data_IF_340612090571
#
_entry.id   IF_340612090571
#
_cell.length_a   1.000
_cell.length_b   1.000
_cell.length_c   1.000
_cell.angle_alpha   90.00
_cell.angle_beta   90.00
_cell.angle_gamma   90.00
#
_symmetry.space_group_name_H-M   'P 1'
#
loop_
_entity.id
_entity.type
_entity.pdbx_description
1 polymer ?
#
# COMPACT_ATOMS: atom_id res chain seq x y z
N UNK A 1 -4.82 6.83 8.65
CA UNK A 1 -5.45 6.43 9.65
C UNK A 1 -6.96 6.88 9.73
N UNK A 2 -7.41 7.30 10.35
CA UNK A 2 -8.82 7.88 10.93
C UNK A 2 -9.96 7.44 9.42
N UNK A 3 -9.69 7.85 8.26
CA UNK A 3 -10.27 7.47 7.23
C UNK A 3 -10.40 5.91 6.93
N UNK A 4 -9.52 5.57 7.83
CA UNK A 4 -9.52 3.91 7.60
C UNK A 4 -9.38 3.21 8.69
N UNK A 5 -10.21 3.97 9.85
CA UNK A 5 -10.37 3.23 11.12
C UNK A 5 -10.89 1.71 10.97
N UNK A 6 -12.31 1.76 10.57
CA UNK A 6 -13.29 0.98 10.11
C UNK A 6 -12.97 -0.41 9.61
N UNK A 7 -11.36 -0.41 8.77
CA UNK A 7 -10.70 -1.79 8.53
C UNK A 7 -9.33 -2.27 9.30
N UNK A 8 -9.28 -1.60 10.61
CA UNK A 8 -8.87 -2.37 11.45
C UNK A 8 -9.72 -3.24 12.39
N UNK A 9 -8.67 -4.51 11.64
CA UNK A 9 -9.85 -5.90 12.44
C UNK A 9 -9.47 -6.02 13.84
N UNK A 10 -10.54 -6.60 14.18
CA UNK A 10 -10.55 -6.57 15.65
C UNK A 10 -9.50 -6.91 16.76
N UNK A 11 -8.95 -8.14 16.26
CA UNK A 11 -8.16 -8.99 16.78
C UNK A 11 -6.47 -8.79 16.52
N UNK A 12 -6.46 -7.46 16.07
CA UNK A 12 -5.18 -6.98 15.56
C UNK A 12 -4.52 -6.23 17.05
N UNK A 13 -3.19 -6.30 17.29
CA UNK A 13 -2.69 -5.69 17.63
C UNK A 13 -1.90 -3.98 17.33
N UNK A 14 -1.31 -4.28 15.76
CA UNK A 14 -0.28 -3.36 15.04
C UNK A 14 -1.18 -3.66 13.71
N UNK A 15 -1.41 -2.28 13.57
CA UNK A 15 -1.31 -2.09 11.75
C UNK A 15 -0.07 -0.87 10.90
N UNK A 16 0.21 -1.86 9.65
CA UNK A 16 0.71 -0.92 8.97
C UNK A 16 -0.10 0.12 7.68
N UNK A 17 -0.06 0.86 7.59
CA UNK A 17 -0.90 1.64 6.83
C UNK A 17 0.11 2.83 5.81
N UNK A 18 -0.41 2.09 4.50
CA UNK A 18 0.85 2.86 3.30
C UNK A 18 -0.23 3.62 2.59
N UNK A 19 0.22 4.71 2.06
CA UNK A 19 -0.09 5.33 0.92
C UNK A 19 1.36 5.73 0.12
N UNK A 20 0.44 5.02 -1.32
CA UNK A 20 1.31 5.27 -2.07
C UNK A 20 0.98 6.45 -3.27
N UNK A 21 1.76 7.76 -2.71
CA UNK A 21 1.53 8.92 -3.61
C UNK A 21 2.85 9.06 -4.72
N UNK A 22 2.58 10.10 -5.85
CA UNK A 22 3.23 10.33 -7.16
C UNK A 22 4.61 10.55 -6.47
N UNK A 23 5.00 11.47 -5.77
CA UNK A 23 6.60 12.07 -4.85
C UNK A 23 7.08 10.69 -4.02
N UNK A 24 6.21 10.65 -2.84
CA UNK A 24 6.48 9.56 -1.87
C UNK A 24 5.52 8.13 -1.52
N UNK A 25 5.84 7.47 -0.33
CA UNK A 25 5.11 6.50 0.16
C UNK A 25 5.35 6.64 1.56
N UNK A 26 4.21 7.56 2.43
CA UNK A 26 3.92 7.43 3.51
C UNK A 26 3.97 5.72 4.23
N UNK A 27 4.39 5.51 5.38
CA UNK A 27 4.08 4.91 6.09
C UNK A 27 4.07 5.01 7.75
N UNK A 28 2.69 4.78 8.06
CA UNK A 28 2.49 4.65 9.61
C UNK A 28 2.02 3.35 10.57
N UNK A 29 3.14 3.41 11.49
CA UNK A 29 2.81 2.11 12.03
C UNK A 29 1.98 2.73 13.64
N UNK A 30 0.89 1.89 13.31
CA UNK A 30 0.06 2.20 14.62
C UNK A 30 -0.34 0.78 15.73
N UNK A 31 -0.34 1.60 16.86
CA UNK A 31 -1.01 0.95 18.07
C UNK A 31 -2.90 0.59 17.46
N UNK A 32 -3.18 -0.63 17.24
CA UNK A 32 -4.42 -1.08 16.97
C UNK A 32 -5.78 -1.09 18.34
N UNK A 33 -5.20 -1.45 19.37
CA UNK A 33 -5.83 -1.34 20.52
C UNK A 33 -6.53 -0.04 21.17
N UNK A 34 -6.42 1.17 20.93
CA UNK A 34 -7.42 2.17 21.68
C UNK A 34 -8.33 2.02 20.55
N UNK A 35 -8.45 1.50 18.85
CA UNK A 35 -9.20 1.46 17.69
C UNK A 35 -10.36 0.49 18.31
N UNK A 36 -10.17 -1.01 18.89
CA UNK A 36 -10.77 -1.71 19.77
C UNK A 36 -11.75 -1.16 21.03
N UNK A 37 -10.81 -0.76 21.86
CA UNK A 37 -11.91 0.31 23.21
C UNK A 37 -12.76 1.32 22.66
N UNK A 38 -12.85 2.34 21.98
CA UNK A 38 -13.19 3.75 21.65
C UNK A 38 -13.51 3.46 20.42
N UNK A 39 -13.34 2.80 19.37
CA UNK A 39 -13.59 3.37 18.22
C UNK A 39 -13.07 4.74 17.52
N UNK A 40 -13.73 5.13 16.66
CA UNK A 40 -13.17 6.35 16.19
C UNK A 40 -13.35 7.11 17.39
N UNK A 41 -13.65 7.63 18.68
CA UNK A 41 -13.47 8.23 19.56
C UNK A 41 -12.58 8.08 20.46
N UNK A 42 -11.71 7.17 20.19
CA UNK A 42 -10.22 6.58 20.94
C UNK A 42 -9.35 6.75 19.92
N UNK A 43 -9.75 7.02 18.61
CA UNK A 43 -8.35 7.07 18.17
C UNK A 43 -8.40 9.13 17.58
N UNK A 44 -9.56 9.68 17.88
CA UNK A 44 -9.20 10.73 18.01
C UNK A 44 -8.63 11.43 19.36
N UNK A 45 -8.84 10.91 20.31
CA UNK A 45 -8.45 11.26 21.58
C UNK A 45 -6.95 11.34 21.41
N UNK A 46 -6.36 10.28 21.30
CA UNK A 46 -5.06 10.20 21.21
C UNK A 46 -4.16 9.13 19.80
N UNK A 47 -3.69 9.58 18.50
CA UNK A 47 -3.84 8.87 17.68
C UNK A 47 -2.43 8.28 18.11
N UNK A 48 -2.63 6.99 17.82
CA UNK A 48 -1.75 5.97 18.29
C UNK A 48 -0.57 5.28 17.51
N UNK A 49 -0.24 6.43 16.95
CA UNK A 49 0.55 6.40 15.73
C UNK A 49 2.00 6.08 16.67
N UNK A 50 3.06 5.02 16.38
CA UNK A 50 3.92 4.39 17.24
C UNK A 50 4.87 5.17 16.39
N UNK A 51 4.99 5.40 14.87
CA UNK A 51 6.33 5.72 14.09
C UNK A 51 5.85 6.36 12.73
N UNK A 52 6.03 7.17 12.15
CA UNK A 52 5.67 7.70 11.13
C UNK A 52 7.22 7.61 10.27
N UNK A 53 7.23 7.51 8.66
CA UNK A 53 7.70 7.60 7.79
C UNK A 53 7.28 7.89 6.39
N UNK A 54 8.20 9.08 5.60
CA UNK A 54 7.79 9.13 4.52
C UNK A 54 9.14 8.74 3.76
N UNK A 55 8.92 7.81 2.99
CA UNK A 55 10.11 7.85 1.72
C UNK A 55 10.22 8.44 0.92
N UNK A 56 10.90 8.78 0.16
CA UNK A 56 11.54 10.07 -0.86
C UNK A 56 11.05 9.22 -2.00
N UNK A 57 10.04 8.00 -2.12
CA UNK A 57 9.44 6.85 -3.51
C UNK A 57 8.24 6.55 -4.02
N UNK A 58 8.28 7.56 -4.67
CA UNK A 58 6.69 7.48 -4.95
C UNK A 58 6.68 6.74 -6.54
N UNK A 59 5.48 6.63 -7.19
CA UNK A 59 4.88 6.57 -8.19
C UNK A 59 5.55 7.00 -9.27
N UNK A 60 5.38 8.09 -9.70
CA UNK A 60 6.26 9.68 -10.68
C UNK A 60 7.30 9.66 -10.61
N UNK A 61 7.98 9.98 -9.08
CA UNK A 61 9.63 10.06 -8.50
C UNK A 61 10.29 8.94 -9.53
N UNK A 62 9.94 7.58 -8.82
CA UNK A 62 10.34 6.15 -9.16
C UNK A 62 10.51 6.29 -10.48
N UNK A 63 9.41 6.39 -11.48
CA UNK A 63 9.20 6.29 -12.75
C UNK A 63 10.30 7.32 -13.36
N UNK A 64 10.29 8.33 -13.07
CA UNK A 64 10.89 9.47 -13.90
C UNK A 64 12.38 8.81 -13.66
N UNK A 65 12.96 8.41 -11.75
CA UNK A 65 14.37 8.47 -11.75
C UNK A 65 14.99 6.86 -12.41
N UNK A 66 14.05 6.15 -13.03
CA UNK A 66 14.85 5.10 -13.97
C UNK A 66 14.12 4.40 -16.08
N UNK A 67 13.79 5.84 -15.76
CA UNK A 67 12.86 6.47 -17.41
C UNK A 67 14.04 6.04 -18.51
N UNK A 68 15.51 5.89 -18.13
CA UNK A 68 16.49 5.77 -18.63
C UNK A 68 16.70 4.42 -19.58
N UNK A 69 16.64 3.58 -18.20
CA UNK A 69 16.53 1.84 -18.91
C UNK A 69 15.89 1.21 -19.32
N UNK A 70 15.93 -0.21 -20.33
CA UNK A 70 14.46 -1.36 -20.20
C UNK A 70 14.34 -1.53 -19.43
N UNK A 71 12.41 -1.59 -19.75
CA UNK A 71 12.03 -1.92 -18.18
C UNK A 71 12.31 -3.46 -17.69
N UNK A 72 13.39 -4.21 -18.15
CA UNK A 72 13.89 -5.26 -17.80
C UNK A 72 14.95 -5.26 -16.73
N UNK A 73 16.10 -4.29 -16.51
CA UNK A 73 16.43 -3.56 -16.20
C UNK A 73 16.17 -2.15 -15.03
N UNK A 74 15.13 -1.78 -15.36
CA UNK A 74 14.12 -0.89 -14.23
C UNK A 74 13.95 -1.44 -13.18
N UNK A 75 12.89 -2.30 -13.32
CA UNK A 75 11.97 -2.59 -12.43
C UNK A 75 13.07 -3.53 -11.42
N UNK A 76 13.83 -4.25 -11.53
CA UNK A 76 15.17 -4.83 -10.27
C UNK A 76 15.58 -3.81 -9.82
N UNK A 77 15.92 -2.92 -10.36
CA UNK A 77 16.82 -1.42 -9.96
C UNK A 77 15.58 -0.67 -8.92
N UNK A 78 14.31 -0.65 -9.34
CA UNK A 78 13.61 0.17 -8.71
C UNK A 78 13.02 -0.06 -7.48
N UNK A 79 13.19 -1.75 -7.66
CA UNK A 79 12.93 -3.05 -6.46
C UNK A 79 14.01 -2.60 -5.16
N UNK A 80 15.29 -2.58 -5.42
CA UNK A 80 16.35 -2.49 -4.74
C UNK A 80 16.69 -1.08 -4.54
N UNK A 81 16.05 -0.14 -4.79
CA UNK A 81 15.90 1.31 -4.43
C UNK A 81 15.11 1.49 -3.23
N UNK A 82 13.86 0.95 -3.63
CA UNK A 82 12.51 0.95 -2.65
C UNK A 82 13.28 0.11 -1.50
N UNK A 83 13.71 -0.94 -1.39
CA UNK A 83 14.13 -1.80 -0.09
C UNK A 83 15.39 -1.32 0.71
N UNK A 84 16.06 -0.44 0.07
CA UNK A 84 17.74 0.58 0.39
C UNK A 84 16.69 1.65 1.18
N UNK A 85 15.53 2.07 0.90
CA UNK A 85 15.20 3.54 1.26
C UNK A 85 14.15 2.99 2.81
N UNK A 86 13.69 1.68 2.38
CA UNK A 86 12.90 0.98 4.00
C UNK A 86 13.68 0.56 4.97
N UNK A 87 15.26 0.15 4.43
CA UNK A 87 16.55 -0.40 5.62
C UNK A 87 16.56 0.43 6.18
N UNK A 88 16.86 1.79 5.49
CA UNK A 88 17.52 3.26 5.95
C UNK A 88 15.85 3.42 7.27
N UNK A 89 15.35 2.45 7.45
CA UNK A 89 13.94 3.33 8.33
C UNK A 89 13.91 1.93 9.87
N UNK A 90 14.78 2.68 11.08
CA UNK A 90 15.34 2.21 12.10
C UNK A 90 14.30 1.17 13.13
N UNK A 91 12.80 1.94 12.40
CA UNK A 91 11.66 1.01 13.06
C UNK A 91 11.12 -0.25 12.14
N UNK A 92 11.89 -0.44 10.69
CA UNK A 92 11.49 -1.75 10.13
C UNK A 92 11.87 -3.12 10.56
N UNK A 93 13.20 -3.37 11.88
CA UNK A 93 13.31 -4.61 12.59
C UNK A 93 11.95 -4.93 13.18
N UNK A 94 11.28 -3.92 13.88
CA UNK A 94 9.94 -3.95 15.36
C UNK A 94 8.88 -4.18 14.43
N UNK A 95 8.82 -3.32 13.00
CA UNK A 95 7.53 -3.90 12.37
C UNK A 95 7.92 -5.44 12.15
N UNK A 96 8.98 -5.60 11.23
CA UNK A 96 8.95 -6.87 10.93
C UNK A 96 8.45 -7.92 11.82
N UNK A 97 9.32 -8.20 12.85
CA UNK A 97 8.58 -8.70 14.34
C UNK A 97 7.49 -8.85 14.52
N UNK A 98 6.32 -7.53 14.68
CA UNK A 98 4.88 -7.50 14.99
C UNK A 98 4.43 -8.12 13.90
N UNK A 99 4.86 -7.97 12.83
CA UNK A 99 4.45 -9.04 11.25
C UNK A 99 4.32 -11.12 11.40
N UNK A 100 5.78 -11.30 12.16
CA UNK A 100 5.78 -12.31 12.43
C UNK A 100 4.76 -13.32 13.54
N UNK A 101 4.30 -12.04 14.62
CA UNK A 101 3.90 -12.88 15.40
C UNK A 101 2.16 -13.00 14.86
N UNK A 102 1.64 -12.83 13.92
CA UNK A 102 0.38 -12.92 13.40
C UNK A 102 -0.65 -12.11 13.91
N UNK A 103 -0.51 -11.08 14.99
CA UNK A 103 -1.48 -10.01 15.21
C UNK A 103 -1.23 -8.76 14.72
N UNK A 104 -0.68 -9.08 13.27
CA UNK A 104 -0.78 -7.38 12.57
C UNK A 104 -1.10 -7.29 10.92
N UNK A 105 -1.82 -6.59 10.28
CA UNK A 105 -2.08 -6.49 9.31
C UNK A 105 -1.64 -5.11 8.31
N UNK A 106 -1.60 -5.31 7.45
CA UNK A 106 -1.70 -3.78 6.19
C UNK A 106 -2.39 -3.63 5.77
N UNK A 107 -2.97 -2.28 5.96
CA UNK A 107 -4.07 -0.80 5.08
C UNK A 107 -3.32 -0.76 4.30
N UNK A 108 -3.52 -0.76 3.08
CA UNK A 108 -2.47 0.12 1.89
C UNK A 108 -3.97 1.03 1.23
N UNK A 109 -3.52 2.22 0.82
CA UNK A 109 -4.15 2.97 0.35
C UNK A 109 -3.49 3.61 -0.77
N UNK A 110 -4.15 4.54 -2.39
CA UNK A 110 -3.97 5.12 -3.05
C UNK A 110 -4.79 4.18 -4.03
N UNK A 111 -3.91 5.39 -5.53
CA UNK A 111 -4.49 4.21 -6.42
C UNK A 111 -4.06 3.21 -7.10
N UNK A 112 -2.79 3.63 -6.69
CA UNK A 112 -1.95 1.71 -7.10
C UNK A 112 -2.25 0.82 -6.81
N UNK A 113 -2.54 0.96 -5.31
CA UNK A 113 -3.07 -0.14 -4.72
C UNK A 113 -4.33 -0.53 -5.04
N UNK A 114 -5.03 0.29 -5.35
CA UNK A 114 -6.66 -0.10 -5.28
C UNK A 114 -6.81 -0.60 -6.73
N UNK A 115 -5.88 0.11 -7.89
CA UNK A 115 -5.35 -0.54 -9.49
C UNK A 115 -4.78 -1.57 -9.65
N UNK A 116 -4.34 -2.36 -8.39
CA UNK A 116 -3.66 -3.34 -8.05
C UNK A 116 -4.63 -4.85 -8.05
N UNK A 117 -5.63 -4.29 -7.34
CA UNK A 117 -6.59 -4.87 -6.30
C UNK A 117 -7.80 -5.16 -7.72
N UNK A 118 -8.06 -4.36 -7.72
CA UNK A 118 -9.01 -4.54 -9.01
C UNK A 118 -8.37 -5.08 -10.05
N UNK A 119 -7.64 -5.29 -10.58
CA UNK A 119 -6.65 -6.48 -11.47
C UNK A 119 -6.47 -8.35 -10.69
N UNK A 120 -6.10 -8.04 -9.82
CA UNK A 120 -5.96 -9.35 -8.79
C UNK A 120 -7.76 -9.63 -9.10
N UNK A 121 -8.47 -9.10 -8.63
CA UNK A 121 -9.88 -9.29 -8.47
C UNK A 121 -10.39 -9.43 -10.03
N UNK A 122 -10.12 -9.56 -11.03
CA UNK A 122 -10.54 -9.65 -12.56
C UNK A 122 -11.78 -8.83 -13.28
N UNK A 123 -11.75 -7.62 -12.04
CA UNK A 123 -12.77 -6.31 -12.60
C UNK A 123 -12.60 -5.51 -14.27
N UNK A 124 -13.66 -6.01 -14.79
CA UNK A 124 -13.63 -5.16 -16.00
C UNK A 124 -14.32 -3.80 -15.75
N UNK A 125 -14.04 -3.54 -14.39
CA UNK A 125 -14.16 -1.52 -14.76
C UNK A 125 -13.99 -1.98 -13.06
N UNK A 126 -13.49 -0.79 -12.96
CA UNK A 126 -12.97 -0.57 -11.70
C UNK A 126 -14.70 -0.22 -10.75
N UNK A 127 -15.04 -1.01 -9.72
CA UNK A 127 -15.67 -0.63 -8.60
C UNK A 127 -15.35 -0.39 -6.81
N UNK A 128 -15.68 0.62 -6.86
CA UNK A 128 -14.96 0.66 -5.45
C UNK A 128 -15.79 -0.16 -4.31
N UNK A 129 -17.21 -0.39 -4.90
CA UNK A 129 -17.31 -1.32 -3.61
C UNK A 129 -17.22 -2.87 -3.65
N UNK A 130 -16.11 -3.34 -4.60
CA UNK A 130 -15.41 -4.35 -4.39
C UNK A 130 -14.08 -4.26 -4.26
N UNK A 131 -13.40 -2.98 -4.10
CA UNK A 131 -12.46 -3.05 -3.95
C UNK A 131 -11.95 -2.17 -2.37
N UNK A 132 -12.87 -1.27 -2.14
CA UNK A 132 -12.75 -0.83 -0.76
C UNK A 132 -12.97 -1.55 0.36
N UNK A 133 -12.15 -2.15 1.09
CA UNK A 133 -12.43 -3.23 2.11
C UNK A 133 -11.99 -4.85 1.61
N UNK A 134 -11.52 -4.78 0.82
CA UNK A 134 -10.98 -6.31 0.06
C UNK A 134 -9.80 -6.61 0.97
N UNK A 135 -9.53 -7.95 1.69
CA UNK A 135 -8.75 -8.74 1.48
C UNK A 135 -7.55 -9.19 0.11
N UNK A 136 -6.63 -8.64 0.52
CA UNK A 136 -5.55 -9.00 -0.84
C UNK A 136 -4.14 -9.76 -0.06
N UNK A 137 -4.63 -11.40 -0.03
CA UNK A 137 -3.11 -12.11 0.30
C UNK A 137 -1.84 -11.20 -0.44
N UNK A 138 -0.56 -11.85 0.34
CA UNK A 138 0.79 -11.65 -0.16
C UNK A 138 0.63 -12.50 -2.00
N UNK A 139 0.40 -13.57 -1.57
CA UNK A 139 0.46 -14.21 -2.68
C UNK A 139 -0.16 -13.62 -4.01
N UNK A 140 -1.33 -13.41 -3.87
CA UNK A 140 -2.33 -13.34 -4.75
C UNK A 140 -2.02 -11.72 -5.12
N UNK A 141 -1.57 -10.33 -4.62
CA UNK A 141 -1.26 -9.18 -5.10
C UNK A 141 0.39 -9.68 -6.20
N UNK A 142 1.40 -10.12 -5.34
CA UNK A 142 2.74 -10.33 -6.09
C UNK A 142 1.80 -11.46 -7.28
N UNK A 143 1.24 -12.41 -7.59
CA UNK A 143 0.82 -12.85 -8.45
C UNK A 143 0.44 -11.98 -9.99
N UNK A 144 -0.55 -11.21 -9.19
CA UNK A 144 -0.82 -9.81 -10.12
C UNK A 144 0.48 -9.03 -10.51
N UNK A 145 1.33 -8.76 -9.52
CA UNK A 145 2.63 -7.73 -9.86
C UNK A 145 3.44 -8.58 -10.97
N UNK A 146 3.79 -9.96 -10.93
CA UNK A 146 4.21 -10.95 -12.08
C UNK A 146 3.64 -10.86 -13.49
N UNK A 147 2.02 -10.87 -13.25
CA UNK A 147 1.38 -10.83 -14.43
C UNK A 147 1.40 -9.38 -15.45
N UNK A 148 1.30 -7.92 -14.65
CA UNK A 148 1.74 -7.01 -15.55
C UNK A 148 2.95 -6.98 -15.96
N UNK A 149 4.27 -7.44 -14.77
CA UNK A 149 5.75 -7.25 -15.31
C UNK A 149 5.80 -7.89 -17.10
N UNK A 150 4.96 -8.97 -17.07
CA UNK A 150 5.23 -10.27 -17.79
C UNK A 150 4.38 -9.49 -19.26
N UNK A 151 3.33 -9.06 -19.00
CA UNK A 151 2.58 -8.05 -19.80
C UNK A 151 3.15 -6.75 -20.70
N UNK A 152 4.64 -6.18 -19.92
CA UNK A 152 5.05 -4.89 -20.37
C UNK A 152 4.29 -4.05 -20.34
N UNK A 153 4.83 -2.67 -20.14
CA UNK A 153 4.29 -1.29 -20.39
C UNK A 153 3.31 -1.12 -21.25
N UNK A 154 3.57 -1.64 -22.98
CA UNK A 154 2.78 -1.68 -23.37
C UNK A 154 1.60 -2.05 -23.75
N UNK A 155 1.23 -3.27 -22.73
CA UNK A 155 -0.37 -3.50 -22.55
C UNK A 155 -0.57 -2.92 -21.46
N UNK A 156 -0.33 -1.89 -20.18
CA UNK A 156 -0.51 -1.85 -19.05
C UNK A 156 -1.95 -1.02 -19.51
N UNK A 157 -2.39 -0.10 -20.17
CA UNK A 157 -3.35 0.01 -20.52
C UNK A 157 -4.61 -1.06 -20.68
N UNK A 158 -4.32 -1.96 -22.03
CA UNK A 158 -5.20 -3.18 -21.27
C UNK A 158 -6.13 -3.99 -20.36
N UNK A 159 -4.92 -3.32 -19.14
CA UNK A 159 -5.93 -4.21 -18.04
C UNK A 159 -7.08 -2.81 -17.59
N UNK A 160 -8.64 -2.94 -17.74
CA UNK A 160 -9.84 -2.16 -17.44
C UNK A 160 -9.25 -1.40 -15.94
N UNK A 161 -8.95 -1.44 -14.87
CA UNK A 161 -8.84 -0.65 -13.72
C UNK A 161 -7.95 -0.21 -13.61
N UNK A 162 -7.08 -0.30 -14.26
CA UNK A 162 -5.44 0.39 -14.52
C UNK A 162 -5.60 1.99 -15.51
N UNK A 163 -6.31 1.70 -16.64
CA UNK A 163 -6.28 2.96 -17.11
C UNK A 163 -5.31 3.81 -18.06
N UNK A 164 -5.40 4.96 -18.90
CA UNK A 164 -4.24 4.87 -20.02
C UNK A 164 -3.57 5.81 -19.02
N UNK A 165 -4.18 6.36 -18.48
CA UNK A 165 -2.99 7.78 -16.88
C UNK A 165 -2.26 7.41 -16.41
N UNK A 166 -2.64 5.84 -15.85
CA UNK A 166 -2.19 5.70 -15.08
C UNK A 166 -1.16 4.21 -15.31
N UNK A 167 -1.06 3.92 -16.82
CA UNK A 167 -0.24 2.69 -17.57
C UNK A 167 1.17 3.42 -17.37
N UNK A 168 1.82 3.98 -17.78
CA UNK A 168 3.10 4.63 -17.31
C UNK A 168 3.72 4.51 -16.09
N UNK A 169 2.74 4.27 -15.25
CA UNK A 169 3.54 4.38 -13.60
C UNK A 169 3.18 3.23 -13.00
N UNK A 170 2.71 2.16 -13.55
CA UNK A 170 2.09 0.47 -12.78
C UNK A 170 3.41 0.03 -12.86
N UNK A 171 4.26 -0.38 -13.54
CA UNK A 171 5.85 -0.40 -13.19
C UNK A 171 6.47 -0.30 -11.72
N UNK A 172 6.54 1.17 -11.77
CA UNK A 172 7.08 1.60 -10.25
C UNK A 172 6.51 1.31 -8.99
N UNK A 173 4.69 1.36 -9.56
CA UNK A 173 4.26 1.43 -8.49
C UNK A 173 3.69 -0.64 -8.30
N UNK A 174 4.30 -1.14 -9.02
CA UNK A 174 4.67 -2.98 -8.78
C UNK A 174 5.64 -3.18 -8.05
N UNK A 175 6.73 -2.18 -8.10
CA UNK A 175 8.15 -2.40 -7.30
C UNK A 175 7.95 -1.75 -5.90
N UNK A 176 7.38 -0.38 -5.87
CA UNK A 176 6.81 -0.07 -4.57
C UNK A 176 5.66 -1.00 -3.61
N UNK A 177 4.79 -1.63 -4.23
CA UNK A 177 4.08 -2.78 -3.06
C UNK A 177 4.79 -3.65 -3.14
N UNK A 178 5.66 -4.55 -3.64
CA UNK A 178 6.62 -5.98 -3.80
C UNK A 178 7.50 -5.44 -2.43
N UNK A 179 8.50 -4.05 -2.46
CA UNK A 179 9.56 -3.63 -1.67
C UNK A 179 8.42 -3.53 -0.62
N UNK A 180 7.45 -3.18 -0.34
CA UNK A 180 6.70 -2.61 0.91
C UNK A 180 6.11 -4.27 1.61
N UNK A 181 6.39 -5.54 1.00
CA UNK A 181 5.83 -6.56 1.74
C UNK A 181 7.25 -7.64 2.54
N UNK A 182 8.59 -6.46 2.46
CA UNK A 182 9.62 -6.49 2.80
C UNK A 182 9.70 -6.26 4.24
N UNK A 183 8.29 -5.77 4.88
CA UNK A 183 8.28 -4.70 6.44
C UNK A 183 7.07 -6.03 7.18
N UNK A 184 6.17 -6.33 6.17
CA UNK A 184 4.77 -7.60 6.22
C UNK A 184 5.28 -8.89 5.45
N UNK A 185 6.03 -9.24 6.09
CA UNK A 185 6.08 -10.98 5.63
C UNK A 185 5.29 -12.04 5.40
N UNK A 186 4.29 -11.72 6.38
CA UNK A 186 2.72 -12.56 7.02
C UNK A 186 2.08 -12.10 6.94
N UNK A 187 2.10 -10.80 6.43
CA UNK A 187 0.49 -9.73 6.63
C UNK A 187 -0.45 -10.28 5.21
N UNK A 188 -1.51 -9.95 5.72
CA UNK A 188 -2.50 -9.76 4.16
C UNK A 188 -2.86 -7.99 4.93
N UNK A 189 -3.16 -7.71 3.48
CA UNK A 189 -3.33 -6.43 2.95
C UNK A 189 -4.75 -6.26 3.01
N UNK A 190 -5.68 -5.35 3.18
CA UNK A 190 -6.59 -4.38 3.81
C UNK A 190 -6.68 -3.64 2.45
N UNK A 191 -7.99 -3.23 2.17
CA UNK A 191 -7.51 -2.28 0.83
C UNK A 191 -8.51 -1.20 1.13
N UNK A 192 -7.59 0.05 1.14
CA UNK A 192 -8.32 1.57 1.42
C UNK A 192 -9.04 2.20 0.18
N UNK A 193 -9.95 2.61 -0.28
CA UNK A 193 -10.60 3.41 -1.47
C UNK A 193 -11.54 4.58 -0.87
N UNK A 194 -9.90 5.03 0.30
CA UNK A 194 -10.46 6.14 1.32
C UNK A 194 -8.78 6.96 1.83
N UNK A 195 -8.64 7.83 2.27
CA UNK A 195 -7.76 8.35 2.23
C UNK A 195 -7.64 9.69 3.50
N UNK A 196 -6.70 10.72 2.86
CA UNK A 196 -7.18 12.20 3.81
C UNK A 196 -8.43 12.73 3.62
N UNK A 197 -8.44 12.54 2.50
CA UNK A 197 -9.54 13.96 2.58
C UNK A 197 -10.99 12.83 3.72
N UNK A 198 -11.54 11.66 3.58
CA UNK A 198 -12.02 10.98 4.84
C UNK A 198 -11.97 11.38 5.54
N UNK A 199 -10.53 11.01 6.44
CA UNK A 199 -10.22 11.08 7.50
C UNK A 199 -10.44 12.88 8.22
N UNK A 200 -10.25 13.98 7.16
CA UNK A 200 -10.33 14.84 7.65
C UNK A 200 -12.01 15.05 8.10
N UNK A 201 -12.69 14.81 6.84
CA UNK A 201 -14.12 14.87 7.34
C UNK A 201 -15.00 14.40 8.76
N UNK A 202 -14.00 13.03 8.27
CA UNK A 202 -14.84 12.42 10.26
C UNK A 202 -13.84 13.60 11.40
N UNK A 203 -12.88 13.89 10.90
CA UNK A 203 -12.31 14.59 12.46
C UNK A 203 -13.03 16.11 12.85
N UNK A 204 -14.23 16.34 11.72
CA UNK A 204 -14.82 17.33 11.93
C UNK A 204 -16.01 17.40 12.43
N UNK A 205 -16.71 16.01 12.40
CA UNK A 205 -17.64 15.24 13.06
C UNK A 205 -17.98 15.04 14.71
#
# INVERSE_FOLDING_TARGET
LIGCHNLIEPDTDRVLVIDIGGGSTELSYVDARPAHEGGLKGLLRKPPILAWRSLPVGVVTLTEAFAHLPEEEAYPQMLAHVMGQIDKWKRAPEIREAFASGRAHVIGTSGTVTCLTGVTLGLTKYRRDKVDGAWMTREAMMGTVEKLRAAGMAKMHTFPTIGTDRAGLMLAGCAIVEGMWSLAPRGDMRIADRGLREGLLLSMM
#
